data_IF_066744547614
#
_entry.id   IF_066744547614
#
_cell.length_a   1.000
_cell.length_b   1.000
_cell.length_c   1.000
_cell.angle_alpha   90.00
_cell.angle_beta   90.00
_cell.angle_gamma   90.00
#
_symmetry.space_group_name_H-M   'P 1'
#
loop_
_entity.id
_entity.type
_entity.pdbx_description
1 polymer ?
#
# COMPACT_ATOMS: atom_id res chain seq x y z
N UNK A 1 5.65 -3.83 4.14
CA UNK A 1 5.59 -4.50 4.94
C UNK A 1 5.98 -5.53 4.35
N UNK A 2 6.51 -5.72 2.89
CA UNK A 2 7.19 -6.88 2.30
C UNK A 2 8.30 -7.13 2.40
N UNK A 3 9.17 -5.61 2.95
CA UNK A 3 10.67 -5.94 3.70
C UNK A 3 10.51 -6.73 4.63
N UNK A 4 10.22 -6.07 5.96
CA UNK A 4 9.87 -6.63 6.94
C UNK A 4 9.36 -8.85 7.27
N UNK A 5 8.37 -8.58 6.40
CA UNK A 5 8.22 -10.10 5.99
C UNK A 5 8.90 -10.69 5.25
N UNK A 6 10.21 -10.12 4.88
CA UNK A 6 10.91 -11.25 4.19
C UNK A 6 12.51 -10.66 5.19
N UNK A 7 12.40 -10.57 6.24
CA UNK A 7 13.37 -9.90 7.26
C UNK A 7 14.87 -9.36 6.24
N UNK A 8 14.16 -8.48 5.33
CA UNK A 8 15.16 -7.46 4.33
C UNK A 8 15.90 -6.61 5.09
N UNK A 9 17.01 -6.52 5.71
CA UNK A 9 17.88 -5.30 6.18
C UNK A 9 17.71 -4.41 5.40
N UNK A 10 17.64 -3.39 6.00
CA UNK A 10 17.45 -1.80 5.23
C UNK A 10 17.96 -0.74 6.13
N UNK A 11 18.70 0.15 5.19
CA UNK A 11 18.61 1.51 5.64
C UNK A 11 17.47 2.00 5.94
N UNK A 12 16.79 2.74 6.61
CA UNK A 12 15.38 3.41 6.36
C UNK A 12 15.67 4.84 6.00
N UNK A 13 15.89 5.86 5.19
CA UNK A 13 16.29 7.51 5.03
C UNK A 13 14.28 7.94 4.94
N UNK A 14 13.85 8.26 6.00
CA UNK A 14 12.75 8.96 5.94
C UNK A 14 12.63 10.28 5.34
N UNK A 15 11.92 11.00 4.96
CA UNK A 15 12.00 12.24 4.26
C UNK A 15 11.01 13.27 4.39
N UNK A 16 11.06 14.58 4.40
CA UNK A 16 9.28 15.12 4.00
C UNK A 16 9.20 15.52 2.68
N UNK A 17 7.61 14.64 2.56
CA UNK A 17 7.42 15.05 0.96
C UNK A 17 6.99 16.50 0.73
N UNK A 18 6.76 17.23 1.49
CA UNK A 18 7.03 18.68 1.33
C UNK A 18 8.45 19.51 1.33
N UNK A 19 9.21 18.23 1.37
CA UNK A 19 10.57 19.00 1.01
C UNK A 19 11.56 17.78 1.12
N UNK A 20 11.18 17.74 -0.01
CA UNK A 20 12.00 16.15 -0.50
C UNK A 20 13.62 16.75 -1.46
N UNK A 21 14.53 15.75 -0.40
CA UNK A 21 16.40 16.08 -0.63
C UNK A 21 16.28 15.63 -2.08
N UNK A 22 17.64 16.47 -2.79
CA UNK A 22 18.24 15.93 -3.93
C UNK A 22 18.62 14.78 -4.08
N UNK A 23 19.06 14.20 -3.37
CA UNK A 23 19.03 12.79 -3.26
C UNK A 23 18.78 12.13 -3.72
N UNK A 24 17.18 12.49 -3.41
CA UNK A 24 15.69 11.52 -3.86
C UNK A 24 15.82 11.42 -5.77
N UNK A 25 16.05 13.01 -6.03
CA UNK A 25 15.88 13.11 -7.45
C UNK A 25 16.77 12.78 -8.07
N UNK A 26 18.31 12.37 -7.51
CA UNK A 26 19.60 11.91 -8.19
C UNK A 26 19.30 10.33 -8.54
N UNK A 27 18.74 9.40 -8.01
CA UNK A 27 18.15 7.95 -7.65
C UNK A 27 16.91 8.15 -8.33
N UNK A 28 16.24 8.83 -8.30
CA UNK A 28 15.00 8.62 -9.39
C UNK A 28 13.92 9.85 -9.82
N UNK A 29 14.13 9.95 -10.57
CA UNK A 29 13.40 11.20 -11.43
C UNK A 29 11.90 11.23 -11.39
N UNK A 30 11.50 10.83 -10.93
CA UNK A 30 10.25 11.04 -10.22
C UNK A 30 10.04 11.54 -8.93
N UNK A 31 11.10 11.53 -7.91
CA UNK A 31 10.86 12.01 -7.12
C UNK A 31 9.89 11.65 -5.81
N UNK A 32 9.36 10.74 -6.30
CA UNK A 32 8.26 9.69 -5.50
C UNK A 32 8.89 8.57 -4.95
N UNK A 33 7.98 8.47 -3.42
CA UNK A 33 8.42 7.47 -2.46
C UNK A 33 7.73 6.13 -2.64
N UNK A 34 7.88 5.14 -2.36
CA UNK A 34 9.41 4.27 -1.85
C UNK A 34 10.12 4.56 -3.04
N UNK A 35 11.69 4.30 -2.65
CA UNK A 35 12.41 4.36 -3.61
C UNK A 35 14.18 3.28 -2.76
N UNK A 36 13.75 2.03 -3.43
CA UNK A 36 14.84 0.66 -2.92
C UNK A 36 16.06 1.22 -3.80
N UNK A 37 17.23 1.13 -3.07
CA UNK A 37 18.00 0.88 -3.75
C UNK A 37 19.07 -0.36 -3.02
N UNK A 38 19.30 -1.36 -3.58
CA UNK A 38 19.69 -2.29 -3.63
C UNK A 38 21.38 -2.13 -3.38
N UNK A 39 22.08 -3.39 -2.45
CA UNK A 39 23.60 -3.34 -2.51
C UNK A 39 24.65 -3.48 -4.01
N UNK A 40 23.84 -3.67 -4.87
CA UNK A 40 23.90 -4.22 -6.10
C UNK A 40 24.38 -2.72 -6.97
N UNK A 41 23.54 -1.92 -6.47
CA UNK A 41 23.11 -0.39 -6.91
C UNK A 41 21.62 -0.95 -7.91
N UNK A 42 21.64 -1.58 -7.91
CA UNK A 42 20.19 -1.50 -8.68
C UNK A 42 19.03 -0.82 -8.00
N UNK A 43 18.16 0.64 -8.94
CA UNK A 43 17.25 0.98 -8.07
C UNK A 43 16.00 0.57 -8.66
N UNK A 44 14.90 0.64 -7.69
CA UNK A 44 13.64 0.40 -7.59
C UNK A 44 12.87 1.42 -6.88
N UNK A 45 11.75 2.10 -7.86
CA UNK A 45 11.14 2.94 -7.68
C UNK A 45 9.89 2.92 -7.92
N UNK A 46 9.01 1.78 -8.03
CA UNK A 46 7.40 1.27 -7.63
C UNK A 46 7.41 0.58 -6.36
N UNK A 47 6.45 0.49 -5.53
CA UNK A 47 6.42 0.09 -4.46
C UNK A 47 5.94 -1.81 -5.00
N UNK A 48 5.05 -1.73 -5.91
CA UNK A 48 4.79 -3.22 -6.24
C UNK A 48 5.85 -3.83 -6.54
N UNK A 49 6.85 -3.13 -7.53
CA UNK A 49 8.06 -3.90 -8.26
C UNK A 49 8.98 -4.18 -6.52
N UNK A 50 9.05 -2.78 -5.68
CA UNK A 50 9.75 -3.72 -4.74
C UNK A 50 9.80 -4.87 -4.07
N UNK A 51 8.10 -4.72 -3.46
CA UNK A 51 7.64 -5.72 -2.98
C UNK A 51 7.92 -7.49 -3.93
N UNK A 52 7.84 -7.33 -5.46
CA UNK A 52 8.21 -7.92 -5.95
C UNK A 52 9.26 -9.01 -6.13
N UNK A 53 10.33 -8.06 -5.66
CA UNK A 53 11.57 -7.54 -5.70
C UNK A 53 12.13 -8.69 -4.39
N UNK A 54 11.22 -8.40 -3.27
CA UNK A 54 11.90 -8.68 -2.25
C UNK A 54 11.21 -10.46 -1.50
N UNK A 55 9.73 -10.35 -2.37
CA UNK A 55 9.43 -11.52 -2.54
C UNK A 55 10.05 -13.19 -3.30
N UNK A 56 10.66 -12.30 -4.14
CA UNK A 56 11.88 -13.27 -5.61
C UNK A 56 12.86 -13.65 -4.99
N UNK A 57 13.45 -12.57 -4.18
CA UNK A 57 14.62 -13.25 -3.63
C UNK A 57 14.49 -14.01 -2.11
N UNK A 58 13.66 -14.26 -1.29
CA UNK A 58 13.40 -15.12 -0.25
C UNK A 58 13.03 -16.50 -0.71
N UNK A 59 12.73 -17.39 0.43
CA UNK A 59 12.52 -18.72 0.47
C UNK A 59 11.31 -19.20 0.57
N UNK A 60 10.95 -17.61 1.53
CA UNK A 60 9.74 -17.71 2.11
C UNK A 60 8.64 -16.59 0.83
N UNK A 61 7.86 -17.96 -0.54
CA UNK A 61 6.80 -17.17 -1.54
C UNK A 61 5.73 -17.06 -1.17
N UNK A 62 5.01 -17.33 0.36
CA UNK A 62 3.50 -17.89 0.38
C UNK A 62 2.91 -17.03 0.01
N UNK A 63 3.01 -15.67 -0.05
CA UNK A 63 2.76 -14.40 -0.55
C UNK A 63 2.62 -14.58 -2.19
N UNK A 64 2.80 -15.18 -2.38
CA UNK A 64 3.12 -15.27 -4.24
C UNK A 64 1.71 -16.36 -4.67
N UNK A 65 1.00 -16.10 -5.49
CA UNK A 65 0.68 -17.04 -5.87
C UNK A 65 1.26 -17.65 -7.32
N UNK A 66 0.88 -19.24 -7.86
CA UNK A 66 1.38 -19.31 -8.83
C UNK A 66 1.28 -18.47 -10.14
N UNK A 67 -0.01 -18.32 -10.39
CA UNK A 67 -0.46 -17.46 -11.65
C UNK A 67 -0.46 -16.05 -10.86
N UNK A 68 0.60 -15.14 -11.12
CA UNK A 68 0.80 -14.21 -11.09
C UNK A 68 0.34 -12.84 -11.60
N UNK A 69 -0.54 -13.90 -12.99
CA UNK A 69 -1.27 -12.25 -13.86
C UNK A 69 -2.75 -12.20 -13.26
N UNK A 70 -3.66 -12.67 -12.30
CA UNK A 70 -4.46 -12.63 -11.76
C UNK A 70 -3.90 -11.53 -10.26
N UNK A 71 -3.18 -11.83 -9.86
CA UNK A 71 -2.74 -10.53 -8.76
C UNK A 71 -2.44 -9.35 -9.19
N UNK A 72 -1.43 -9.40 -10.42
CA UNK A 72 -1.18 -8.13 -11.39
C UNK A 72 -2.00 -7.21 -11.32
N UNK A 73 -3.53 -8.23 -12.19
CA UNK A 73 -4.95 -7.35 -12.43
C UNK A 73 -5.85 -6.60 -11.48
N UNK A 74 -5.99 -7.27 -10.57
CA UNK A 74 -6.19 -6.86 -8.90
C UNK A 74 -5.56 -5.54 -8.78
N UNK A 75 -4.12 -5.83 -8.62
CA UNK A 75 -3.46 -4.55 -7.95
C UNK A 75 -3.62 -3.34 -9.19
N UNK A 76 -3.58 -3.60 -10.38
CA UNK A 76 -3.40 -2.84 -11.81
C UNK A 76 -4.46 -2.33 -11.42
N UNK A 77 -5.84 -2.20 -11.20
CA UNK A 77 -7.38 -1.83 -11.45
C UNK A 77 -7.26 -1.19 -10.15
N UNK A 78 -6.88 -1.14 -9.01
CA UNK A 78 -7.07 -0.55 -7.81
C UNK A 78 -5.80 0.52 -8.38
N UNK A 79 -4.63 0.61 -8.75
CA UNK A 79 -4.04 1.40 -9.11
C UNK A 79 -4.04 2.57 -10.13
N UNK A 80 -4.98 2.55 -11.11
CA UNK A 80 -5.45 2.98 -11.74
C UNK A 80 -7.23 3.52 -11.64
N UNK A 81 -7.78 2.90 -11.05
CA UNK A 81 -9.05 3.37 -11.03
C UNK A 81 -9.30 4.05 -9.74
N UNK A 82 -9.04 3.08 -8.11
CA UNK A 82 -9.36 2.79 -6.98
C UNK A 82 -8.62 4.15 -6.60
N UNK A 83 -6.91 4.44 -6.97
CA UNK A 83 -6.01 5.59 -6.21
C UNK A 83 -7.01 6.40 -6.98
N UNK A 84 -7.60 6.98 -8.28
CA UNK A 84 -7.43 8.22 -8.56
C UNK A 84 -9.20 8.98 -8.18
N UNK A 85 -9.42 7.85 -8.02
CA UNK A 85 -11.01 8.40 -7.01
C UNK A 85 -10.47 8.34 -5.17
N UNK A 86 -10.13 7.59 -5.02
CA UNK A 86 -9.41 7.56 -3.27
C UNK A 86 -9.16 9.19 -2.99
N UNK A 87 -8.13 9.46 -4.16
CA UNK A 87 -7.30 10.68 -4.00
C UNK A 87 -8.26 12.17 -4.41
N UNK A 88 -9.34 12.32 -5.32
CA UNK A 88 -10.45 13.10 -5.11
C UNK A 88 -11.06 12.87 -3.97
N UNK A 89 -11.31 11.65 -3.66
CA UNK A 89 -12.40 11.90 -2.33
C UNK A 89 -11.84 12.38 -1.00
N UNK A 90 -10.13 11.92 -0.62
CA UNK A 90 -9.63 12.68 0.23
C UNK A 90 -9.74 14.25 0.25
N UNK A 91 -9.17 14.43 -0.79
CA UNK A 91 -8.48 15.96 -1.06
C UNK A 91 -9.67 16.65 -2.02
N UNK A 92 -10.79 16.37 -1.60
CA UNK A 92 -12.22 16.54 -2.58
C UNK A 92 -12.71 18.10 -2.74
N UNK A 93 -12.17 19.16 -1.63
CA UNK A 93 -12.19 20.62 -1.80
C UNK A 93 -10.80 20.99 -2.56
N UNK A 94 -9.74 20.37 -3.73
CA UNK A 94 -9.13 20.59 -4.37
C UNK A 94 -9.68 20.34 -5.61
N UNK A 95 -10.86 19.66 -5.50
CA UNK A 95 -11.51 18.99 -7.01
C UNK A 95 -12.85 19.19 -6.76
N UNK A 96 -13.34 20.31 -7.13
CA UNK A 96 -15.01 20.89 -7.21
C UNK A 96 -15.76 21.00 -8.21
N UNK A 97 -15.34 20.13 -9.04
CA UNK A 97 -16.10 19.79 -10.61
C UNK A 97 -17.53 18.35 -9.79
N UNK A 98 -17.44 17.97 -8.60
CA UNK A 98 -18.27 16.75 -8.41
C UNK A 98 -18.23 17.13 -6.34
N UNK A 99 -18.96 16.81 -5.72
CA UNK A 99 -19.04 16.25 -4.74
C UNK A 99 -18.29 15.46 -3.83
N UNK A 100 -18.23 15.26 -2.58
CA UNK A 100 -17.37 14.23 -2.09
C UNK A 100 -17.74 12.83 -2.14
N UNK A 101 -19.68 12.99 -1.88
CA UNK A 101 -20.02 11.95 -2.59
C UNK A 101 -20.20 11.54 -3.61
N UNK A 102 -20.12 11.90 -4.55
CA UNK A 102 -19.88 11.61 -5.86
C UNK A 102 -17.95 10.56 -5.86
N UNK A 103 -17.27 11.13 -5.43
CA UNK A 103 -15.60 10.98 -5.48
C UNK A 103 -15.91 9.18 -4.25
N UNK A 104 -16.65 9.19 -3.03
CA UNK A 104 -16.73 8.48 -2.64
C UNK A 104 -17.67 6.87 -3.26
N UNK A 105 -18.48 7.33 -3.78
CA UNK A 105 -19.34 6.32 -4.69
C UNK A 105 -18.38 5.82 -5.53
N UNK A 106 -17.95 6.41 -6.66
CA UNK A 106 -16.69 5.66 -7.48
C UNK A 106 -15.82 5.28 -6.60
N UNK A 107 -15.45 5.26 -5.72
CA UNK A 107 -14.49 4.29 -4.72
C UNK A 107 -14.71 3.37 -4.74
N UNK A 108 -16.44 3.36 -3.97
CA UNK A 108 -17.42 2.59 -3.47
C UNK A 108 -17.95 1.18 -4.55
N UNK A 109 -17.81 1.12 -5.98
CA UNK A 109 -17.99 0.59 -6.72
C UNK A 109 -16.84 -0.97 -7.04
N UNK A 110 -15.85 0.06 -6.24
CA UNK A 110 -14.27 -1.36 -6.75
C UNK A 110 -14.38 -1.52 -5.25
N UNK A 111 -14.73 -0.85 -4.40
CA UNK A 111 -14.90 -1.87 -2.63
C UNK A 111 -15.80 -2.86 -2.73
N UNK A 112 -16.81 -2.27 -3.15
CA UNK A 112 -17.97 -3.62 -3.39
C UNK A 112 -17.84 -5.07 -3.89
N UNK A 113 -16.39 -5.22 -5.01
CA UNK A 113 -16.21 -6.37 -5.60
C UNK A 113 -14.92 -6.92 -4.50
N UNK A 114 -14.36 -6.26 -3.56
CA UNK A 114 -13.56 -6.58 -2.45
C UNK A 114 -14.38 -7.07 -1.49
N UNK A 115 -15.63 -6.41 -0.65
CA UNK A 115 -16.47 -7.13 0.04
C UNK A 115 -16.98 -8.08 -0.40
N UNK A 116 -17.29 -8.28 -1.75
CA UNK A 116 -17.92 -9.66 -2.14
C UNK A 116 -17.16 -10.82 -2.18
N UNK A 117 -15.31 -10.30 -2.55
CA UNK A 117 -14.09 -11.20 -2.52
C UNK A 117 -14.62 -11.82 -0.94
N UNK A 118 -14.29 -11.24 -0.07
CA UNK A 118 -13.74 -11.15 1.26
C UNK A 118 -15.03 -12.27 1.95
N UNK A 119 -16.35 -12.26 1.15
CA UNK A 119 -17.48 -13.09 1.73
C UNK A 119 -17.26 -14.45 1.17
N UNK A 120 -16.21 -14.82 0.27
CA UNK A 120 -15.43 -16.17 -0.65
C UNK A 120 -14.73 -16.32 0.25
N UNK A 121 -13.81 -16.11 0.75
CA UNK A 121 -12.48 -15.84 1.47
C UNK A 121 -12.11 -15.18 2.42
N UNK A 122 -11.14 -15.33 3.53
CA UNK A 122 -11.05 -14.79 4.54
C UNK A 122 -9.99 -13.45 4.04
N UNK A 123 -9.14 -13.77 2.97
CA UNK A 123 -8.54 -12.54 2.23
C UNK A 123 -8.70 -12.03 0.41
N UNK A 124 -8.45 -11.17 -0.20
CA UNK A 124 -9.30 -10.66 -1.41
C UNK A 124 -8.94 -11.97 -2.38
N UNK A 125 -7.72 -12.99 -2.01
CA UNK A 125 -8.23 -13.97 -3.72
C UNK A 125 -7.78 -15.37 -2.84
N UNK A 126 -7.97 -15.46 -1.52
CA UNK A 126 -7.66 -17.02 -0.80
C UNK A 126 -7.88 -16.66 0.38
N UNK A 127 -7.94 -17.98 1.84
CA UNK A 127 -7.69 -18.32 2.57
C UNK A 127 -7.05 -17.74 3.51
N UNK A 128 -5.82 -17.95 2.67
CA UNK A 128 -4.15 -16.76 3.75
C UNK A 128 -3.80 -15.93 2.67
N UNK A 129 -2.95 -14.59 3.70
CA UNK A 129 -2.86 -13.31 3.20
C UNK A 129 -1.59 -13.24 1.82
N UNK A 130 -1.93 -12.36 1.00
CA UNK A 130 -1.79 -12.39 -0.44
C UNK A 130 -0.56 -11.09 -0.39
N UNK A 131 -0.13 -10.97 -1.84
CA UNK A 131 0.64 -9.68 -1.85
C UNK A 131 -0.56 -9.04 -2.24
N UNK A 132 -1.09 -9.28 -2.78
CA UNK A 132 -2.76 -8.15 -3.70
C UNK A 132 -3.00 -7.76 -2.02
N UNK A 133 -3.74 -8.66 -0.74
CA UNK A 133 -3.80 -7.79 0.07
C UNK A 133 -3.14 -7.23 0.89
N UNK A 134 -1.76 -6.88 0.20
CA UNK A 134 -0.90 -5.84 1.56
C UNK A 134 -0.83 -4.88 0.15
N UNK A 135 -0.69 -4.90 -0.87
CA UNK A 135 -0.69 -4.13 -1.97
C UNK A 135 -2.14 -2.74 -1.97
N UNK A 136 -3.13 -3.36 -2.01
CA UNK A 136 -4.61 -2.85 -1.28
C UNK A 136 -4.82 -2.48 -0.30
N UNK A 137 -4.16 -2.72 0.91
CA UNK A 137 -4.54 -2.53 2.39
C UNK A 137 -4.18 -1.27 2.40
N UNK A 138 -3.27 -0.43 2.04
CA UNK A 138 -3.16 0.62 2.85
C UNK A 138 -3.91 1.83 1.73
N UNK A 139 -4.31 1.70 0.92
CA UNK A 139 -5.74 2.16 -0.09
C UNK A 139 -7.12 2.12 0.75
N UNK A 140 -7.42 0.89 0.97
CA UNK A 140 -8.48 0.57 1.49
C UNK A 140 -8.65 1.22 3.08
N UNK A 141 -7.59 1.51 3.63
CA UNK A 141 -7.01 2.24 5.22
C UNK A 141 -7.52 3.96 4.68
N UNK A 142 -6.78 4.23 3.84
CA UNK A 142 -7.25 5.57 3.57
C UNK A 142 -8.51 5.89 3.47
N UNK A 143 -8.99 5.49 2.51
CA UNK A 143 -10.62 5.74 2.45
C UNK A 143 -11.26 5.48 3.36
N UNK A 144 -11.26 4.38 4.37
CA UNK A 144 -11.63 4.28 5.64
C UNK A 144 -11.19 5.29 6.35
N UNK A 145 -9.94 6.01 6.27
CA UNK A 145 -9.99 6.89 7.53
C UNK A 145 -10.54 8.52 7.24
N UNK A 146 -11.23 8.40 6.24
CA UNK A 146 -11.51 9.38 5.64
C UNK A 146 -13.38 9.55 6.52
N UNK A 147 -13.77 8.77 6.48
CA UNK A 147 -15.00 8.40 7.81
C UNK A 147 -15.14 7.16 8.27
N UNK A 148 -14.43 6.82 8.50
CA UNK A 148 -14.42 5.74 9.57
C UNK A 148 -15.88 4.87 9.68
N UNK A 149 -16.88 5.75 10.29
CA UNK A 149 -18.37 5.40 10.66
C UNK A 149 -19.07 4.38 9.32
N UNK A 150 -18.87 5.54 8.57
CA UNK A 150 -19.68 5.35 7.07
C UNK A 150 -18.91 4.18 6.30
N UNK A 151 -17.85 3.72 6.73
CA UNK A 151 -17.21 3.02 6.40
C UNK A 151 -17.45 1.35 6.82
N UNK A 152 -17.31 1.78 8.15
CA UNK A 152 -17.77 0.35 9.32
C UNK A 152 -19.23 0.45 8.86
N UNK A 153 -20.13 1.21 8.35
CA UNK A 153 -21.62 0.77 8.41
C UNK A 153 -22.28 0.45 6.85
N UNK A 154 -21.16 0.61 6.34
CA UNK A 154 -21.16 -0.41 5.07
C UNK A 154 -20.71 -1.38 4.40
N UNK A 155 -19.20 -1.64 5.05
CA UNK A 155 -18.33 -3.21 4.67
C UNK A 155 -18.29 -3.16 5.59
N UNK A 156 -18.45 -4.67 6.38
CA UNK A 156 -18.60 -5.99 7.20
C UNK A 156 -17.20 -6.47 7.21
N UNK A 157 -16.86 -6.93 6.06
CA UNK A 157 -16.06 -8.00 5.58
C UNK A 157 -14.87 -7.20 5.38
N UNK A 158 -14.75 -5.87 4.65
CA UNK A 158 -13.60 -5.29 4.78
C UNK A 158 -13.01 -4.47 5.79
N UNK A 159 -13.92 -4.36 6.74
CA UNK A 159 -13.70 -3.94 7.82
C UNK A 159 -13.08 -4.67 9.01
N UNK A 160 -13.62 -6.03 8.46
CA UNK A 160 -12.79 -7.24 9.77
C UNK A 160 -11.33 -7.89 9.36
N UNK A 161 -11.69 -7.52 7.70
CA UNK A 161 -10.15 -7.67 6.96
C UNK A 161 -9.32 -6.83 7.63
N UNK A 162 -9.87 -5.24 7.50
CA UNK A 162 -8.74 -3.96 7.68
C UNK A 162 -8.31 -4.23 9.34
N UNK A 163 -9.40 -4.60 10.07
CA UNK A 163 -9.03 -4.59 11.40
C UNK A 163 -7.76 -5.70 11.75
N UNK A 164 -7.60 -7.07 11.15
CA UNK A 164 -6.91 -7.90 11.00
C UNK A 164 -5.72 -7.58 10.94
N UNK A 165 -5.33 -6.76 9.49
CA UNK A 165 -4.36 -6.50 8.95
C UNK A 165 -3.60 -5.60 10.19
N UNK A 166 -4.46 -4.65 10.57
CA UNK A 166 -3.58 -3.17 11.17
C UNK A 166 -3.51 -3.80 12.48
N UNK A 167 -4.37 -4.50 13.14
CA UNK A 167 -3.49 -5.66 14.09
C UNK A 167 -2.74 -5.93 14.33
N UNK A 168 -1.75 -6.46 13.03
CA UNK A 168 -1.00 -7.05 13.32
C UNK A 168 0.16 -7.13 13.31
N UNK A 169 1.04 -7.63 14.04
CA UNK A 169 2.59 -7.82 14.47
C UNK A 169 3.65 -7.03 13.33
N UNK A 170 3.34 -7.49 12.27
CA UNK A 170 3.79 -6.71 11.16
C UNK A 170 3.71 -5.40 10.57
N UNK A 171 2.46 -4.89 10.96
CA UNK A 171 2.06 -3.88 10.42
C UNK A 171 2.24 -2.61 11.69
N UNK A 172 2.02 -3.20 13.02
CA UNK A 172 2.62 -2.27 14.11
C UNK A 172 4.06 -2.15 13.84
N UNK A 173 4.76 -2.78 13.58
CA UNK A 173 6.45 -3.11 13.82
C UNK A 173 6.86 -2.07 12.41
N UNK A 174 6.13 -1.66 11.31
CA UNK A 174 6.24 -1.01 9.81
C UNK A 174 6.06 0.43 10.20
N UNK A 175 5.09 0.76 11.47
CA UNK A 175 4.44 1.96 11.39
C UNK A 175 5.08 2.71 12.76
N UNK A 176 6.20 2.07 12.77
CA UNK A 176 7.03 2.97 13.65
C UNK A 176 7.88 4.56 13.09
N UNK A 177 7.73 5.22 13.44
CA UNK A 177 8.13 6.65 13.18
C UNK A 177 9.57 6.71 13.47
N UNK A 178 10.10 7.24 12.67
CA UNK A 178 11.95 7.69 12.12
C UNK A 178 11.82 9.30 12.28
N UNK A 179 12.68 9.42 12.92
CA UNK A 179 13.47 10.80 12.42
C UNK A 179 13.71 11.50 10.85
N UNK A 180 13.53 12.55 10.45
CA UNK A 180 14.04 12.41 9.06
C UNK A 180 15.71 12.24 9.00
N UNK A 181 15.87 11.94 7.83
CA UNK A 181 16.89 11.46 7.38
C UNK A 181 17.96 13.25 7.36
N UNK A 182 19.09 12.54 7.46
CA UNK A 182 20.50 13.12 7.42
C UNK A 182 21.67 12.31 7.00
N UNK A 183 22.64 13.14 6.32
CA UNK A 183 23.76 12.27 6.32
C UNK A 183 24.27 11.88 7.79
N UNK A 184 24.30 12.04 8.66
CA UNK A 184 24.75 11.66 10.02
C UNK A 184 23.79 10.64 11.04
N UNK A 185 22.66 10.55 10.34
CA UNK A 185 21.82 9.39 10.69
C UNK A 185 21.03 8.23 10.20
N UNK A 186 21.86 7.37 9.99
CA UNK A 186 21.71 6.34 9.35
C UNK A 186 21.05 5.08 10.61
N UNK A 187 19.45 4.87 9.74
CA UNK A 187 18.72 4.08 10.95
C UNK A 187 18.42 2.68 9.45
N UNK A 188 19.07 1.48 10.70
CA UNK A 188 19.16 0.19 9.83
C UNK A 188 18.08 -0.70 10.81
N UNK A 189 17.10 -1.15 9.84
CA UNK A 189 15.39 -1.91 10.56
C UNK A 189 15.26 -3.20 9.48
#
# INVERSE_FOLDING_TARGET
MALAYTDVQVEVREISLQNRPEKLYEVSKKGTVPVLITTGGLVIDESLEIMLWTLKNNLDQTWLIENHNKEIEIINKNDILFKKWLDRYKYHVRYPENSKEYYRENCSNILSDYENQLSNTKYLLRDSISIVDIAIFPFVRQFANVDYQWFDDNYNKLTSWLAEISSSNLFIQIMKKYGLWNDNNKIKV
#
